data_IF_410580665420
#
_entry.id   IF_410580665420
#
_cell.length_a   1.000
_cell.length_b   1.000
_cell.length_c   1.000
_cell.angle_alpha   90.00
_cell.angle_beta   90.00
_cell.angle_gamma   90.00
#
_symmetry.space_group_name_H-M   'P 1'
#
loop_
_entity.id
_entity.type
_entity.pdbx_description
1 polymer ?
#
# COMPACT_ATOMS: atom_id res chain seq x y z
N UNK A 1 -4.13 20.93 4.77
CA UNK A 1 -3.71 21.72 6.49
C UNK A 1 -2.38 22.43 6.09
N UNK A 2 -2.60 23.47 6.96
CA UNK A 2 -2.22 24.73 6.58
C UNK A 2 -0.30 24.59 7.17
N UNK A 3 0.39 24.31 7.02
CA UNK A 3 1.98 24.01 7.05
C UNK A 3 2.39 25.52 7.53
N UNK A 4 2.11 25.34 8.66
CA UNK A 4 2.51 26.88 9.78
C UNK A 4 4.15 26.83 9.89
N UNK A 5 4.46 25.39 9.33
CA UNK A 5 5.80 26.14 10.19
C UNK A 5 6.84 25.57 8.46
N UNK A 6 6.68 25.35 7.37
CA UNK A 6 7.09 25.26 6.05
C UNK A 6 6.59 26.36 5.48
N UNK A 7 7.59 26.78 4.39
CA UNK A 7 7.36 27.76 3.09
C UNK A 7 7.44 27.14 2.34
N UNK A 8 6.36 27.11 1.78
CA UNK A 8 6.04 26.46 0.45
C UNK A 8 6.19 27.45 -0.87
N UNK A 9 7.20 26.74 -1.73
CA UNK A 9 7.09 27.33 -3.39
C UNK A 9 7.08 26.28 -3.99
N UNK A 10 6.05 26.99 -5.00
CA UNK A 10 5.37 26.27 -6.21
C UNK A 10 6.63 26.35 -7.11
N UNK A 11 6.78 24.98 -7.58
CA UNK A 11 7.61 25.08 -8.64
C UNK A 11 6.54 25.03 -9.90
N UNK A 12 7.62 26.28 -10.53
CA UNK A 12 6.86 26.44 -12.10
C UNK A 12 7.38 26.21 -12.98
N UNK A 13 7.23 24.98 -13.68
CA UNK A 13 8.09 24.26 -15.55
C UNK A 13 8.72 25.64 -15.82
N UNK A 14 7.89 26.79 -16.14
CA UNK A 14 7.53 27.84 -16.78
C UNK A 14 9.55 28.24 -16.81
N UNK A 15 9.68 28.40 -15.30
CA UNK A 15 10.59 29.24 -14.25
C UNK A 15 11.80 28.35 -14.10
N UNK A 16 11.82 26.96 -14.27
CA UNK A 16 13.36 26.62 -14.08
C UNK A 16 13.01 24.91 -14.93
N UNK A 17 14.09 24.93 -15.46
CA UNK A 17 14.58 23.65 -16.43
C UNK A 17 13.84 21.90 -15.66
N UNK A 18 13.85 22.28 -14.25
CA UNK A 18 13.91 21.17 -13.40
C UNK A 18 13.28 21.44 -12.38
N UNK A 19 12.58 20.31 -11.33
CA UNK A 19 12.40 20.57 -9.81
C UNK A 19 13.68 20.15 -9.29
N UNK A 20 14.54 19.97 -9.77
CA UNK A 20 16.14 19.37 -9.09
C UNK A 20 16.99 20.86 -9.33
N UNK A 21 16.86 21.66 -10.22
CA UNK A 21 17.31 22.89 -10.54
C UNK A 21 16.33 23.71 -9.20
N UNK A 22 15.50 23.54 -9.38
CA UNK A 22 14.58 24.41 -8.09
C UNK A 22 15.24 23.85 -6.27
N UNK A 23 15.26 22.85 -6.53
CA UNK A 23 15.74 22.49 -5.08
C UNK A 23 17.10 22.78 -4.95
N UNK A 24 18.72 22.56 -6.26
CA UNK A 24 19.81 23.13 -5.49
C UNK A 24 19.45 24.28 -5.50
N UNK A 25 18.84 25.55 -5.82
CA UNK A 25 19.00 27.07 -5.73
C UNK A 25 18.59 26.92 -4.84
N UNK A 26 17.37 26.50 -3.77
CA UNK A 26 17.11 26.60 -2.97
C UNK A 26 18.26 26.09 -1.44
N UNK A 27 18.54 24.89 -2.22
CA UNK A 27 19.67 24.56 -0.74
C UNK A 27 20.92 25.63 -0.94
N UNK A 28 21.36 26.13 -2.33
CA UNK A 28 22.22 27.24 -2.29
C UNK A 28 21.95 28.80 -0.97
N UNK A 29 20.47 28.66 -1.75
CA UNK A 29 20.43 29.74 -0.89
C UNK A 29 20.12 29.80 0.65
N UNK A 30 20.05 28.41 0.99
CA UNK A 30 20.25 28.37 2.42
C UNK A 30 21.61 27.84 3.19
N UNK A 31 22.34 28.50 1.79
CA UNK A 31 23.93 28.16 2.54
C UNK A 31 23.97 26.24 2.66
N UNK A 32 23.38 25.54 2.15
CA UNK A 32 23.71 24.06 3.15
C UNK A 32 24.80 23.17 1.89
N UNK A 33 25.47 23.11 2.43
CA UNK A 33 26.90 22.43 2.38
C UNK A 33 26.51 20.69 2.03
N UNK A 34 25.52 20.49 2.79
CA UNK A 34 25.05 18.66 2.80
C UNK A 34 23.59 18.47 2.40
N UNK A 35 23.07 18.14 1.58
CA UNK A 35 21.18 17.67 0.84
C UNK A 35 21.22 16.47 1.43
N UNK A 36 20.27 16.66 2.28
CA UNK A 36 19.55 14.87 2.74
C UNK A 36 18.59 14.58 1.13
N UNK A 37 18.79 13.34 1.38
CA UNK A 37 18.19 13.03 -0.08
C UNK A 37 17.80 10.96 0.33
N UNK A 38 16.50 10.95 0.26
CA UNK A 38 16.00 9.64 0.14
C UNK A 38 16.38 8.95 -1.03
N UNK A 39 17.55 7.83 -0.62
CA UNK A 39 17.27 6.77 -1.50
C UNK A 39 16.65 6.12 -2.02
N UNK A 40 15.23 5.41 -1.54
CA UNK A 40 14.65 4.80 -1.83
C UNK A 40 13.59 4.81 -3.06
N UNK A 41 13.08 6.57 -2.67
CA UNK A 41 12.25 6.96 -3.10
C UNK A 41 12.63 7.89 -4.65
N UNK A 42 14.22 7.86 -4.90
CA UNK A 42 14.62 8.71 -6.32
C UNK A 42 15.65 7.47 -7.18
N UNK A 43 15.59 7.86 -8.33
CA UNK A 43 16.51 7.61 -9.13
C UNK A 43 17.84 7.40 -9.41
N UNK A 44 18.63 6.58 -9.74
CA UNK A 44 20.09 6.79 -9.90
C UNK A 44 20.45 8.04 -10.85
N UNK A 45 19.48 8.14 -11.85
CA UNK A 45 19.45 9.52 -12.90
C UNK A 45 19.16 10.86 -11.85
N UNK A 46 18.07 10.64 -11.20
CA UNK A 46 17.66 12.10 -9.89
C UNK A 46 18.82 12.53 -9.20
N UNK A 47 19.43 11.53 -8.49
CA UNK A 47 20.81 11.89 -7.85
C UNK A 47 21.71 11.89 -8.58
N UNK A 48 21.95 11.94 -9.77
CA UNK A 48 23.47 12.33 -10.46
C UNK A 48 23.06 13.66 -11.11
N UNK A 49 21.27 13.76 -11.51
CA UNK A 49 21.12 15.13 -11.77
C UNK A 49 21.10 16.42 -10.91
N UNK A 50 20.99 15.78 -9.50
CA UNK A 50 20.71 16.57 -7.84
C UNK A 50 22.52 16.82 -7.82
N UNK A 51 23.51 15.80 -7.73
CA UNK A 51 24.75 16.01 -7.29
C UNK A 51 25.21 16.64 -8.59
N UNK A 52 24.73 16.69 -9.83
CA UNK A 52 26.17 17.74 -10.69
C UNK A 52 25.54 19.16 -10.50
N UNK A 53 24.25 20.18 -10.29
CA UNK A 53 23.86 20.95 -9.95
C UNK A 53 24.14 21.21 -8.54
N UNK A 54 24.72 20.96 -7.52
CA UNK A 54 25.36 20.95 -6.23
C UNK A 54 26.87 21.19 -6.59
N UNK A 55 26.87 22.88 -6.96
CA UNK A 55 28.18 23.35 -6.99
C UNK A 55 28.41 23.49 -5.46
N UNK A 56 29.98 22.40 -5.74
CA UNK A 56 30.57 22.25 -4.10
C UNK A 56 30.01 21.86 -3.06
N UNK A 57 28.76 21.05 -3.25
CA UNK A 57 27.42 20.77 -1.94
C UNK A 57 27.62 18.79 -2.55
N UNK A 58 26.89 18.53 -1.44
CA UNK A 58 27.28 17.03 -1.50
C UNK A 58 25.87 16.28 -0.78
N UNK A 59 25.54 15.50 -1.97
CA UNK A 59 24.34 14.38 -1.37
C UNK A 59 24.90 13.60 -0.56
N UNK A 60 23.93 13.27 1.10
CA UNK A 60 23.82 12.31 1.59
C UNK A 60 22.67 11.50 1.35
N UNK A 61 22.46 10.38 1.68
CA UNK A 61 21.56 9.12 1.36
C UNK A 61 20.99 9.50 3.06
N UNK A 62 19.59 9.85 3.19
CA UNK A 62 19.01 9.34 5.11
C UNK A 62 17.98 8.60 4.84
N UNK A 63 18.20 7.67 5.52
CA UNK A 63 16.88 6.57 6.24
C UNK A 63 15.91 7.17 6.98
N UNK A 64 14.56 7.09 6.55
CA UNK A 64 13.69 7.89 7.44
C UNK A 64 12.61 6.80 8.24
N UNK A 65 12.82 5.69 7.85
CA UNK A 65 12.14 4.76 8.70
C UNK A 65 12.21 4.50 10.24
N UNK A 66 12.75 5.24 10.84
CA UNK A 66 12.85 5.40 12.39
C UNK A 66 11.57 6.45 12.71
N UNK A 67 12.04 7.44 11.50
CA UNK A 67 10.64 8.49 11.80
C UNK A 67 9.18 7.89 11.51
N UNK A 68 9.69 7.42 10.37
CA UNK A 68 7.92 6.58 9.85
C UNK A 68 7.62 6.07 10.67
N UNK A 69 8.12 4.83 11.43
CA UNK A 69 8.03 3.76 11.91
C UNK A 69 6.66 3.88 12.86
N UNK A 70 7.14 4.67 13.70
CA UNK A 70 5.99 5.32 15.04
C UNK A 70 5.24 6.42 13.91
N UNK A 71 3.89 6.13 14.36
CA UNK A 71 2.72 6.64 13.73
C UNK A 71 2.37 7.92 14.81
N UNK A 72 2.05 9.09 14.73
CA UNK A 72 1.43 10.32 15.69
C UNK A 72 -0.41 9.65 15.72
N UNK A 73 -0.87 10.71 16.20
CA UNK A 73 -2.67 10.34 16.27
C UNK A 73 -3.46 10.63 14.92
N UNK A 74 -2.64 11.59 14.37
CA UNK A 74 -3.42 11.77 13.02
C UNK A 74 -3.08 10.81 12.26
N UNK A 75 -2.10 10.18 12.23
CA UNK A 75 -1.40 8.93 11.18
C UNK A 75 -2.46 7.84 11.24
N UNK A 76 -2.76 7.88 12.63
CA UNK A 76 -3.59 6.23 13.16
C UNK A 76 -4.77 6.62 12.66
N UNK A 77 -5.55 7.79 12.70
CA UNK A 77 -6.96 8.41 12.05
C UNK A 77 -7.16 7.83 10.71
N UNK A 78 -5.64 8.60 9.81
CA UNK A 78 -5.90 7.65 8.64
C UNK A 78 -5.87 6.44 8.28
N UNK A 79 -4.82 6.27 9.29
CA UNK A 79 -4.55 4.53 8.63
C UNK A 79 -5.93 3.63 8.90
N UNK A 80 -6.26 3.84 10.33
CA UNK A 80 -7.47 3.26 10.53
C UNK A 80 -8.73 3.88 9.08
N UNK A 81 -9.49 4.87 9.14
CA UNK A 81 -9.96 5.38 8.01
C UNK A 81 -9.70 4.85 6.60
N UNK A 82 -8.70 4.70 6.20
CA UNK A 82 -8.29 3.44 4.65
C UNK A 82 -8.49 1.83 4.94
N UNK A 83 -8.22 1.57 6.22
CA UNK A 83 -8.76 -0.29 6.73
C UNK A 83 -10.31 0.08 6.29
N UNK A 84 -10.71 1.06 7.16
CA UNK A 84 -12.20 1.27 6.88
C UNK A 84 -13.13 1.29 5.50
N UNK A 85 -12.48 1.97 4.85
CA UNK A 85 -12.53 1.57 3.46
C UNK A 85 -12.60 0.33 2.63
N UNK A 86 -11.52 -0.17 2.85
CA UNK A 86 -11.08 -1.42 2.58
C UNK A 86 -12.26 -2.16 3.02
N UNK A 87 -12.45 -3.10 4.42
CA UNK A 87 -13.49 -3.07 4.94
C UNK A 87 -15.00 -3.35 4.37
N UNK A 88 -15.25 -2.11 4.28
CA UNK A 88 -16.68 -1.53 3.82
C UNK A 88 -16.69 -2.03 2.43
N UNK A 89 -15.32 -1.82 1.46
CA UNK A 89 -16.03 -2.36 0.15
C UNK A 89 -15.90 -3.24 0.09
N UNK A 90 -15.57 -4.28 1.18
CA UNK A 90 -15.45 -5.83 0.81
C UNK A 90 -16.73 -6.98 1.17
N UNK A 91 -17.22 -5.65 2.37
CA UNK A 91 -18.56 -6.42 2.92
C UNK A 91 -20.21 -5.79 1.78
N UNK A 92 -19.42 -4.90 1.18
CA UNK A 92 -20.54 -4.51 -0.34
C UNK A 92 -20.36 -5.71 -1.48
N UNK A 93 -18.47 -6.14 -1.50
CA UNK A 93 -18.52 -7.17 -2.52
C UNK A 93 -19.40 -8.72 -2.57
N UNK A 94 -19.30 -8.76 -1.17
CA UNK A 94 -19.77 -10.30 -0.75
C UNK A 94 -20.95 -10.67 -1.45
N UNK A 95 -21.87 -9.47 -1.92
CA UNK A 95 -23.62 -9.88 -2.79
C UNK A 95 -22.74 -10.26 -4.38
N UNK A 96 -21.46 -9.77 -4.69
CA UNK A 96 -21.38 -10.24 -5.83
C UNK A 96 -20.67 -11.62 -5.75
N UNK A 97 -20.33 -11.43 -5.04
CA UNK A 97 -19.59 -13.27 -4.64
C UNK A 97 -19.86 -14.18 -5.44
N UNK A 98 -20.57 -14.57 -6.74
CA UNK A 98 -21.24 -16.27 -6.87
C UNK A 98 -20.45 -16.40 -8.18
N UNK A 99 -20.99 -17.74 -8.05
CA UNK A 99 -20.51 -18.96 -9.40
C UNK A 99 -21.00 -18.14 -10.95
N UNK A 100 -20.19 -17.94 -11.93
CA UNK A 100 -19.94 -17.85 -12.98
C UNK A 100 -19.13 -16.38 -13.06
N UNK A 101 -19.33 -15.44 -12.19
CA UNK A 101 -18.15 -14.49 -12.06
C UNK A 101 -16.84 -14.33 -12.15
N UNK A 102 -15.96 -13.87 -12.95
CA UNK A 102 -14.44 -13.78 -12.94
C UNK A 102 -13.30 -13.40 -11.86
N UNK A 103 -12.67 -13.56 -11.58
CA UNK A 103 -11.56 -12.94 -10.47
C UNK A 103 -11.38 -11.45 -10.53
N UNK A 104 -10.94 -11.42 -12.21
CA UNK A 104 -11.13 -9.89 -12.47
C UNK A 104 -12.18 -9.04 -12.30
N UNK A 105 -13.16 -9.77 -12.64
CA UNK A 105 -14.42 -9.03 -12.23
C UNK A 105 -14.84 -8.46 -10.88
N UNK A 106 -14.45 -9.17 -10.25
CA UNK A 106 -14.61 -9.37 -8.91
C UNK A 106 -13.94 -8.31 -8.39
N UNK A 107 -12.46 -8.07 -8.65
CA UNK A 107 -11.25 -7.25 -8.72
C UNK A 107 -11.57 -5.63 -9.00
N UNK A 108 -11.80 -5.85 -10.19
CA UNK A 108 -12.96 -4.43 -10.75
C UNK A 108 -13.61 -3.77 -9.67
N UNK A 109 -14.70 -4.56 -9.71
CA UNK A 109 -15.98 -4.49 -8.46
C UNK A 109 -15.88 -4.01 -7.15
N UNK A 110 -14.11 -4.75 -6.25
CA UNK A 110 -13.70 -4.03 -5.08
C UNK A 110 -13.21 -2.68 -5.08
N UNK A 111 -12.43 -2.55 -5.89
CA UNK A 111 -11.68 -1.20 -6.73
C UNK A 111 -12.78 -0.33 -7.13
N UNK A 112 -14.00 -0.52 -7.82
CA UNK A 112 -14.69 0.29 -7.40
C UNK A 112 -15.60 0.58 -6.32
N UNK A 113 -15.45 -0.19 -5.28
CA UNK A 113 -16.00 -0.06 -4.11
C UNK A 113 -15.79 0.33 -3.63
N UNK A 114 -14.09 0.81 -3.10
CA UNK A 114 -13.09 1.34 -2.59
C UNK A 114 -13.28 2.81 -3.24
N UNK A 115 -13.27 2.78 -4.54
CA UNK A 115 -13.26 4.25 -5.29
C UNK A 115 -14.41 5.18 -4.63
N UNK A 116 -15.53 4.42 -4.26
CA UNK A 116 -16.81 5.27 -4.08
C UNK A 116 -16.95 5.52 -2.54
N UNK A 117 -16.35 4.71 -1.88
CA UNK A 117 -16.34 5.08 -0.24
C UNK A 117 -15.06 6.07 0.11
N UNK A 118 -14.21 6.55 -1.04
CA UNK A 118 -13.03 7.33 -0.82
C UNK A 118 -12.11 7.35 -0.49
N UNK A 119 -11.49 6.15 -1.47
CA UNK A 119 -10.20 5.54 -1.68
C UNK A 119 -9.35 6.71 -2.55
N UNK A 120 -8.79 7.00 -2.64
CA UNK A 120 -7.74 7.90 -3.93
C UNK A 120 -7.44 7.01 -5.10
N UNK A 121 -6.80 5.68 -4.39
CA UNK A 121 -6.46 4.49 -5.30
C UNK A 121 -6.41 3.31 -4.99
N UNK A 122 -5.97 2.03 -5.54
CA UNK A 122 -5.49 0.89 -4.53
C UNK A 122 -4.13 1.23 -4.05
N UNK A 123 -4.10 0.34 -2.99
CA UNK A 123 -2.89 0.60 -2.42
C UNK A 123 -1.91 -0.30 -3.16
N UNK A 124 -2.24 -1.27 -4.02
CA UNK A 124 -0.81 -1.94 -4.42
C UNK A 124 -2.23 -3.01 -5.32
N UNK A 125 -1.78 -3.45 -6.34
CA UNK A 125 -2.70 -4.37 -7.63
C UNK A 125 -3.51 -5.14 -6.84
N UNK A 126 -5.00 -4.84 -6.82
CA UNK A 126 -5.54 -6.58 -6.23
C UNK A 126 -5.53 -7.41 -6.86
N UNK A 127 -5.57 -8.31 -5.71
CA UNK A 127 -5.17 -9.72 -5.65
C UNK A 127 -6.98 -10.70 -5.87
N UNK A 128 -7.58 -11.11 -6.50
CA UNK A 128 -8.59 -12.27 -6.30
C UNK A 128 -7.57 -13.31 -7.03
N UNK A 129 -7.82 -14.72 -6.27
CA UNK A 129 -7.64 -15.77 -6.73
C UNK A 129 -8.26 -16.89 -6.02
N UNK A 130 -8.68 -18.00 -6.94
CA UNK A 130 -10.13 -18.94 -6.75
C UNK A 130 -9.35 -20.03 -6.79
N UNK A 131 -9.92 -21.12 -6.39
CA UNK A 131 -10.13 -22.46 -6.43
C UNK A 131 -8.15 -22.68 -6.43
N UNK A 132 -7.88 -23.71 -7.06
CA UNK A 132 -5.85 -24.04 -7.23
C UNK A 132 -5.06 -22.76 -6.78
N UNK A 133 -5.71 -21.69 -7.54
CA UNK A 133 -5.03 -20.51 -7.80
C UNK A 133 -5.07 -19.82 -6.21
N UNK A 134 -5.86 -19.88 -5.60
CA UNK A 134 -6.07 -19.54 -4.03
C UNK A 134 -4.70 -19.91 -3.36
N UNK A 135 -4.24 -20.89 -3.60
CA UNK A 135 -2.67 -21.10 -2.80
C UNK A 135 -1.05 -20.27 -3.50
N UNK A 136 -1.78 -19.62 -4.54
CA UNK A 136 -0.76 -18.29 -5.15
C UNK A 136 -0.54 -17.23 -3.96
N UNK A 137 0.37 -16.95 -3.73
CA UNK A 137 1.06 -16.06 -3.07
C UNK A 137 0.41 -14.36 -3.19
N UNK A 138 1.27 -14.43 -4.71
CA UNK A 138 0.71 -13.03 -6.19
C UNK A 138 -0.19 -13.59 -6.94
N UNK A 139 -1.17 -14.13 -6.58
CA UNK A 139 -2.29 -14.80 -7.94
C UNK A 139 -2.84 -13.80 -8.12
N UNK A 140 -2.58 -12.79 -9.20
CA UNK A 140 -2.93 -11.75 -9.56
C UNK A 140 -4.40 -12.31 -10.46
N UNK A 141 -5.21 -11.57 -10.14
CA UNK A 141 -6.60 -11.85 -10.92
C UNK A 141 -7.18 -11.84 -12.44
N UNK A 142 -7.42 -13.09 -12.51
CA UNK A 142 -7.10 -13.74 -13.90
C UNK A 142 -8.74 -13.94 -14.67
N UNK A 143 -9.04 -14.35 -15.71
CA UNK A 143 -10.23 -14.52 -16.11
C UNK A 143 -11.06 -15.84 -15.37
N UNK A 144 -9.93 -16.54 -14.74
CA UNK A 144 -10.59 -17.76 -13.83
C UNK A 144 -12.42 -17.19 -13.04
N UNK A 145 -13.20 -18.22 -14.65
CA UNK A 145 -14.26 -18.29 -12.92
C UNK A 145 -14.26 -19.41 -12.31
N UNK A 146 -15.33 -18.37 -11.19
CA UNK A 146 -15.49 -19.14 -9.41
C UNK A 146 -16.56 -20.08 -9.81
N UNK A 147 -16.19 -21.10 -8.82
CA UNK A 147 -16.82 -22.28 -9.08
C UNK A 147 -17.40 -22.80 -7.51
N UNK A 148 -18.90 -23.66 -6.89
CA UNK A 148 -19.05 -23.84 -6.13
C UNK A 148 -17.61 -24.87 -5.51
N UNK A 149 -17.51 -24.75 -3.96
CA UNK A 149 -16.24 -24.87 -3.59
C UNK A 149 -15.19 -24.09 -3.23
N UNK A 150 -15.10 -23.53 -4.52
CA UNK A 150 -13.42 -22.78 -4.73
C UNK A 150 -13.12 -21.99 -2.71
N UNK A 151 -12.15 -21.93 -2.70
CA UNK A 151 -11.56 -20.73 -1.89
C UNK A 151 -11.80 -19.70 -2.63
N UNK A 152 -11.81 -18.52 -2.56
CA UNK A 152 -11.61 -17.06 -2.85
C UNK A 152 -10.69 -16.40 -2.03
N UNK A 153 -9.40 -15.92 -2.32
CA UNK A 153 -8.73 -15.18 -1.45
C UNK A 153 -8.59 -13.71 -2.37
N UNK A 154 -8.93 -12.64 -1.42
CA UNK A 154 -8.82 -11.53 -1.88
C UNK A 154 -7.68 -10.72 -1.14
N UNK A 155 -6.95 -10.13 -1.69
CA UNK A 155 -5.97 -9.49 -1.02
C UNK A 155 -6.10 -7.90 -1.86
N UNK A 156 -5.72 -7.07 -0.93
CA UNK A 156 -6.97 -5.48 -1.27
C UNK A 156 -6.10 -4.35 -0.02
N UNK A 157 -6.51 -3.14 -1.12
CA UNK A 157 -5.96 -2.10 0.13
C UNK A 157 -6.73 -0.93 -0.46
N UNK A 158 -6.73 -0.32 0.37
CA UNK A 158 -7.24 1.45 -0.38
C UNK A 158 -6.22 2.44 0.60
N UNK A 159 -5.99 3.38 -0.37
CA UNK A 159 -4.98 4.60 0.24
C UNK A 159 -6.27 5.79 0.41
N UNK A 160 -5.65 6.68 1.59
CA UNK A 160 -6.45 7.74 2.59
C UNK A 160 -5.54 8.91 2.75
N UNK A 161 -5.45 10.05 2.10
CA UNK A 161 -4.75 11.25 2.36
C UNK A 161 -3.27 10.85 2.58
N UNK A 162 -2.54 9.82 0.94
CA UNK A 162 -1.83 9.16 1.23
C UNK A 162 -1.28 7.82 2.16
N UNK A 163 -1.90 7.45 3.14
CA UNK A 163 -1.85 6.35 4.17
C UNK A 163 -2.46 5.48 3.12
N UNK A 164 -1.78 4.26 3.57
CA UNK A 164 -2.17 2.80 2.55
C UNK A 164 -2.91 2.02 3.94
N UNK A 165 -3.85 1.49 3.30
CA UNK A 165 -4.18 -0.34 4.21
C UNK A 165 -3.64 -1.41 3.19
N UNK A 166 -3.81 -2.58 4.06
CA UNK A 166 -3.54 -3.67 3.45
C UNK A 166 -4.32 -4.98 4.26
N UNK A 167 -5.41 -5.65 3.10
CA UNK A 167 -6.24 -6.67 4.13
C UNK A 167 -6.23 -7.52 3.08
N UNK A 168 -6.41 -8.72 3.59
CA UNK A 168 -6.56 -10.17 3.33
C UNK A 168 -7.80 -10.90 3.71
N UNK A 169 -8.48 -11.19 2.66
CA UNK A 169 -10.16 -11.70 3.11
C UNK A 169 -9.85 -12.91 2.93
N UNK A 170 -10.34 -14.32 2.86
CA UNK A 170 -10.59 -15.91 2.34
C UNK A 170 -12.05 -16.09 2.86
N UNK A 171 -12.69 -16.67 1.60
CA UNK A 171 -13.98 -17.07 2.01
C UNK A 171 -14.21 -18.29 1.25
N UNK A 172 -14.96 -18.84 0.97
CA UNK A 172 -15.53 -20.00 0.16
C UNK A 172 -16.92 -20.12 -0.36
N UNK A 173 -17.02 -20.28 -1.56
CA UNK A 173 -17.89 -20.19 -2.46
C UNK A 173 -19.09 -21.04 -2.13
N UNK A 174 -20.09 -20.71 -1.90
CA UNK A 174 -21.28 -22.51 -0.93
C UNK A 174 -20.82 -22.81 0.15
N UNK A 175 -20.93 -23.57 0.70
CA UNK A 175 -20.81 -24.18 2.12
C UNK A 175 -19.63 -24.75 2.45
N UNK A 176 -19.15 -24.15 3.28
CA UNK A 176 -17.95 -24.47 3.92
C UNK A 176 -17.70 -26.39 4.12
N UNK A 177 -16.60 -27.25 3.47
CA UNK A 177 -16.86 -28.60 4.25
C UNK A 177 -16.10 -28.54 5.38
N UNK A 178 -16.03 -29.95 5.96
CA UNK A 178 -14.96 -30.22 7.37
C UNK A 178 -13.26 -29.44 6.95
N UNK A 179 -13.08 -30.00 5.41
CA UNK A 179 -11.79 -29.73 5.03
C UNK A 179 -11.62 -28.20 4.58
N UNK A 180 -12.11 -27.43 3.84
CA UNK A 180 -12.16 -26.08 3.95
C UNK A 180 -11.90 -25.91 5.62
N UNK A 181 -12.56 -25.73 6.63
CA UNK A 181 -12.10 -25.29 7.60
C UNK A 181 -10.88 -25.71 8.45
N UNK A 182 -10.40 -27.25 8.09
CA UNK A 182 -9.64 -27.71 8.64
C UNK A 182 -8.10 -26.75 7.59
N UNK A 183 -8.26 -26.58 6.72
CA UNK A 183 -7.03 -25.77 5.76
C UNK A 183 -7.17 -24.44 6.21
N UNK A 184 -8.31 -23.67 6.38
CA UNK A 184 -8.62 -22.05 7.34
C UNK A 184 -7.70 -22.14 8.34
N UNK A 185 -7.88 -23.38 8.94
CA UNK A 185 -7.19 -23.25 10.60
C UNK A 185 -5.95 -23.51 10.54
N UNK A 186 -5.41 -24.28 9.81
CA UNK A 186 -3.66 -24.39 9.68
C UNK A 186 -2.80 -23.48 9.16
N UNK A 187 -3.78 -22.30 8.60
CA UNK A 187 -2.92 -21.04 7.50
C UNK A 187 -3.29 -20.00 9.07
N UNK A 188 -4.79 -20.21 9.50
CA UNK A 188 -4.59 -19.28 10.42
C UNK A 188 -3.52 -18.95 12.28
N UNK A 189 -3.41 -20.55 12.39
CA UNK A 189 -2.48 -21.07 13.42
C UNK A 189 -0.87 -20.70 12.60
N UNK A 190 -0.85 -20.69 11.56
CA UNK A 190 0.62 -20.30 10.99
C UNK A 190 0.80 -18.16 10.95
N UNK A 191 -0.43 -17.99 10.61
CA UNK A 191 -0.25 -16.32 10.85
C UNK A 191 -0.41 -16.33 12.35
N UNK A 192 -1.04 -16.88 13.36
CA UNK A 192 -0.73 -16.41 14.49
C UNK A 192 0.70 -16.75 15.21
N UNK A 193 1.48 -17.64 14.93
CA UNK A 193 2.67 -17.73 15.55
C UNK A 193 3.56 -16.88 14.61
N UNK A 194 3.81 -16.24 13.62
CA UNK A 194 4.64 -15.27 12.85
C UNK A 194 4.02 -14.08 13.45
N UNK A 195 3.00 -13.72 13.73
CA UNK A 195 2.43 -12.53 14.09
C UNK A 195 2.58 -12.33 15.79
N UNK A 196 2.55 -12.96 16.79
CA UNK A 196 2.68 -12.90 18.22
C UNK A 196 4.40 -12.82 18.24
N UNK A 197 4.54 -11.77 19.02
CA UNK A 197 6.17 -11.10 19.25
C UNK A 197 6.53 -12.44 20.30
N UNK A 198 8.02 -12.89 19.87
CA UNK A 198 8.29 -14.28 20.79
C UNK A 198 8.69 -12.87 21.90
N UNK A 199 8.43 -13.60 22.76
CA UNK A 199 8.67 -12.73 23.85
C UNK A 199 9.65 -13.87 24.59
N UNK A 200 10.95 -13.21 24.02
CA UNK A 200 12.45 -13.68 24.70
C UNK A 200 12.26 -13.84 26.24
N UNK A 201 11.64 -13.27 26.79
CA UNK A 201 12.11 -13.32 28.70
C UNK A 201 11.07 -14.36 28.88
N UNK A 202 11.39 -15.41 28.57
CA UNK A 202 10.76 -16.82 29.40
C UNK A 202 11.64 -18.10 28.80
N UNK A 203 12.89 -18.35 29.20
CA UNK A 203 14.11 -19.11 29.62
C UNK A 203 14.36 -18.96 30.70
#
# INVERSE_FOLDING_TARGET
>A
AELKFFKVMEYQPQNSASIWQAAASLAKAAGAKVVGFDGDNYSFTDYTLLQSILEGGSLRSLDFSDIRMIKDKRELDMLLRAASIADDAFVRLLEDIRPGRSERSLAGRLEYYMRMLGSEKTSFDTIVASGYRSALPHGMASDKVLEVGDFVTFDFGAVYKGYHSDITRTVVLGMATPWHKEIYTVVELSLIHISEPTRLDVI
#
